data_IF_362579692706
#
_entry.id   IF_362579692706
#
_cell.length_a   1.000
_cell.length_b   1.000
_cell.length_c   1.000
_cell.angle_alpha   90.00
_cell.angle_beta   90.00
_cell.angle_gamma   90.00
#
_symmetry.space_group_name_H-M   'P 1'
#
loop_
_entity.id
_entity.type
_entity.pdbx_description
1 polymer ?
#
# COMPACT_ATOMS: atom_id res chain seq x y z
N UNK A 1 32.54 -12.45 60.09
CA UNK A 1 33.20 -12.95 58.78
C UNK A 1 33.82 -12.35 57.47
N UNK A 2 34.77 -12.90 57.12
CA UNK A 2 35.74 -11.99 56.22
C UNK A 2 35.06 -12.20 55.06
N UNK A 3 35.52 -11.64 53.76
CA UNK A 3 34.70 -10.89 52.42
C UNK A 3 35.16 -12.59 51.91
N UNK A 4 35.80 -13.28 52.21
CA UNK A 4 36.36 -14.62 51.53
C UNK A 4 35.16 -15.83 52.22
N UNK A 5 34.76 -15.75 53.81
CA UNK A 5 34.02 -16.51 54.15
C UNK A 5 32.47 -15.94 53.77
N UNK A 6 32.25 -14.89 53.15
CA UNK A 6 30.74 -14.51 52.46
C UNK A 6 30.70 -15.40 51.17
N UNK A 7 31.65 -15.06 50.76
CA UNK A 7 31.92 -16.18 48.99
C UNK A 7 31.81 -17.56 49.19
N UNK A 8 32.31 -17.92 49.99
CA UNK A 8 32.22 -19.51 50.13
C UNK A 8 30.25 -19.66 50.84
N UNK A 9 29.88 -18.75 51.60
CA UNK A 9 28.61 -18.96 52.22
C UNK A 9 27.44 -19.12 50.93
N UNK A 10 28.06 -17.95 50.09
CA UNK A 10 26.98 -17.46 48.67
C UNK A 10 27.25 -18.52 47.81
N UNK A 11 28.18 -19.04 47.44
CA UNK A 11 28.48 -20.06 46.63
C UNK A 11 27.94 -21.51 47.03
N UNK A 12 28.03 -21.85 48.42
CA UNK A 12 26.68 -22.90 49.32
C UNK A 12 25.63 -22.37 48.57
N UNK A 13 24.93 -21.36 49.19
CA UNK A 13 23.74 -20.90 49.08
C UNK A 13 23.37 -20.90 47.72
N UNK A 14 23.79 -21.14 46.99
CA UNK A 14 23.54 -21.06 45.39
C UNK A 14 23.45 -22.09 44.78
N UNK A 15 24.34 -22.98 45.32
CA UNK A 15 23.95 -24.47 44.84
C UNK A 15 23.07 -25.43 45.27
N UNK A 16 22.96 -24.64 46.64
CA UNK A 16 21.22 -25.01 47.50
C UNK A 16 20.35 -24.81 47.01
N UNK A 17 20.28 -24.07 45.91
CA UNK A 17 19.02 -23.35 45.27
C UNK A 17 18.38 -22.53 46.61
N UNK A 18 19.33 -21.88 47.40
CA UNK A 18 18.81 -20.38 48.25
C UNK A 18 19.26 -19.55 47.44
N UNK A 19 18.84 -18.76 46.44
CA UNK A 19 18.61 -17.64 45.54
C UNK A 19 18.60 -16.21 46.14
N UNK A 20 17.64 -16.07 46.82
CA UNK A 20 17.61 -15.12 47.69
C UNK A 20 18.81 -14.66 48.40
N UNK A 21 19.49 -15.57 49.51
CA UNK A 21 20.16 -15.67 50.59
C UNK A 21 21.85 -15.87 49.69
N UNK A 22 21.69 -16.33 48.56
CA UNK A 22 22.86 -16.18 47.79
C UNK A 22 23.48 -15.19 47.03
N UNK A 23 21.81 -14.21 47.01
CA UNK A 23 22.00 -12.88 46.25
C UNK A 23 22.65 -11.83 47.57
N UNK A 24 21.89 -11.85 48.19
CA UNK A 24 22.10 -11.02 49.07
C UNK A 24 24.20 -11.17 49.41
N UNK A 25 24.48 -12.05 49.86
CA UNK A 25 25.65 -12.63 49.96
C UNK A 25 26.78 -12.11 49.44
N UNK A 26 26.33 -12.41 47.97
CA UNK A 26 27.04 -11.56 46.89
C UNK A 26 26.78 -9.97 46.38
N UNK A 27 26.08 -9.71 46.67
CA UNK A 27 26.06 -8.02 47.02
C UNK A 27 26.95 -7.86 47.86
N UNK A 28 26.55 -8.07 49.00
CA UNK A 28 27.56 -7.98 50.74
C UNK A 28 29.27 -7.99 50.10
N UNK A 29 29.68 -9.02 49.58
CA UNK A 29 30.67 -9.64 48.91
C UNK A 29 31.24 -8.21 47.87
N UNK A 30 30.63 -8.05 46.95
CA UNK A 30 30.71 -6.33 45.88
C UNK A 30 30.67 -5.45 46.18
N UNK A 31 30.12 -5.31 47.52
CA UNK A 31 30.20 -3.79 47.94
C UNK A 31 31.78 -3.63 48.95
N UNK A 32 32.31 -4.43 49.30
CA UNK A 32 33.05 -4.72 49.73
C UNK A 32 34.65 -4.63 48.99
N UNK A 33 34.08 -5.71 48.12
CA UNK A 33 35.57 -6.14 46.64
C UNK A 33 34.60 -5.84 45.04
N UNK A 34 34.27 -4.84 44.72
CA UNK A 34 33.68 -4.33 43.97
C UNK A 34 34.17 -5.09 42.52
N UNK A 35 35.33 -5.23 42.59
CA UNK A 35 36.57 -6.17 41.41
C UNK A 35 36.29 -7.50 41.59
N UNK A 36 35.60 -8.42 42.36
CA UNK A 36 35.72 -9.70 42.75
C UNK A 36 35.00 -10.29 41.43
N UNK A 37 35.31 -10.76 40.77
CA UNK A 37 35.55 -11.34 39.48
C UNK A 37 34.25 -12.87 39.85
N UNK A 38 34.98 -13.51 40.66
CA UNK A 38 34.16 -14.84 41.17
C UNK A 38 32.92 -14.24 41.53
N UNK A 39 33.00 -13.37 42.45
CA UNK A 39 31.32 -12.81 43.08
C UNK A 39 30.49 -12.61 42.03
N UNK A 40 30.91 -11.60 40.68
CA UNK A 40 29.92 -11.19 39.51
C UNK A 40 29.44 -12.57 38.95
N UNK A 41 30.54 -13.62 38.43
CA UNK A 41 30.17 -14.96 37.95
C UNK A 41 28.89 -15.64 38.69
N UNK A 42 29.19 -15.69 39.83
CA UNK A 42 28.19 -16.38 40.66
C UNK A 42 26.96 -15.72 41.19
N UNK A 43 26.79 -14.32 41.01
CA UNK A 43 25.03 -13.73 41.03
C UNK A 43 24.93 -13.90 39.52
N UNK A 44 25.62 -13.97 38.11
CA UNK A 44 24.93 -14.22 36.97
C UNK A 44 23.78 -15.98 36.96
N UNK A 45 24.68 -16.67 37.58
CA UNK A 45 23.34 -17.79 38.16
C UNK A 45 22.82 -17.72 39.18
N UNK A 46 22.56 -17.26 39.83
CA UNK A 46 21.13 -16.64 40.90
C UNK A 46 20.49 -15.66 40.45
N UNK A 47 20.75 -14.73 39.47
CA UNK A 47 19.60 -13.53 39.17
C UNK A 47 18.67 -14.01 38.40
N UNK A 48 17.71 -13.55 38.59
CA UNK A 48 16.12 -13.39 37.65
C UNK A 48 16.04 -13.79 36.34
N UNK A 49 16.53 -12.26 36.39
CA UNK A 49 16.05 -12.26 34.47
C UNK A 49 17.65 -12.36 33.81
N UNK A 50 17.29 -12.55 32.46
CA UNK A 50 18.41 -12.87 31.43
C UNK A 50 19.48 -11.41 31.15
N UNK A 51 18.84 -10.48 31.68
CA UNK A 51 19.63 -9.16 31.59
C UNK A 51 20.63 -8.72 32.54
N UNK A 52 20.06 -9.12 33.68
CA UNK A 52 21.44 -9.32 34.93
C UNK A 52 21.81 -10.50 35.25
N UNK A 53 21.75 -11.45 34.39
CA UNK A 53 22.67 -12.62 34.32
C UNK A 53 23.71 -12.16 33.33
N UNK A 54 23.29 -11.37 31.95
CA UNK A 54 24.33 -11.21 31.11
C UNK A 54 25.20 -9.99 31.61
N UNK A 55 24.69 -8.97 32.47
CA UNK A 55 25.34 -8.12 33.00
C UNK A 55 26.60 -8.53 33.77
N UNK A 56 26.10 -9.16 34.82
CA UNK A 56 27.10 -10.31 35.80
C UNK A 56 27.87 -10.83 35.67
N UNK A 57 27.78 -11.27 33.95
CA UNK A 57 28.58 -11.98 33.28
C UNK A 57 30.05 -11.12 32.62
N UNK A 58 29.21 -9.74 31.76
CA UNK A 58 30.13 -9.19 31.51
C UNK A 58 30.91 -7.86 32.55
N UNK A 59 30.50 -7.56 33.66
CA UNK A 59 30.97 -7.08 34.60
C UNK A 59 32.55 -8.63 34.89
N UNK A 60 32.18 -9.27 34.96
CA UNK A 60 33.32 -10.37 35.65
C UNK A 60 34.27 -10.74 34.37
N UNK A 61 34.02 -10.43 33.26
CA UNK A 61 34.79 -10.70 32.25
C UNK A 61 35.54 -9.60 32.01
N UNK A 62 35.34 -8.50 32.30
CA UNK A 62 36.19 -6.94 32.40
C UNK A 62 36.96 -7.03 33.49
N UNK A 63 36.60 -7.67 34.25
CA UNK A 63 37.60 -8.07 35.31
C UNK A 63 38.94 -9.10 35.24
N UNK A 64 38.23 -10.12 35.02
CA UNK A 64 39.50 -11.28 34.57
C UNK A 64 38.41 -11.99 33.01
N UNK A 65 38.74 -11.43 32.05
CA UNK A 65 38.98 -11.97 30.52
C UNK A 65 38.90 -13.25 30.24
N UNK A 66 40.08 -13.81 31.08
CA UNK A 66 40.35 -15.35 30.75
C UNK A 66 39.43 -16.45 31.49
N UNK A 67 38.35 -16.08 31.30
CA UNK A 67 37.58 -17.12 31.85
C UNK A 67 36.47 -18.02 30.59
N UNK A 68 37.11 -18.74 30.20
CA UNK A 68 36.17 -19.60 28.66
C UNK A 68 34.82 -20.23 29.56
N UNK A 69 34.35 -20.29 30.29
CA UNK A 69 33.39 -20.87 30.90
C UNK A 69 31.93 -19.31 30.89
N UNK A 70 32.92 -18.34 31.77
CA UNK A 70 32.41 -17.41 31.54
C UNK A 70 31.39 -17.00 29.79
N UNK A 71 32.62 -16.56 29.37
CA UNK A 71 32.63 -16.15 27.88
C UNK A 71 31.41 -17.76 27.01
N UNK A 72 31.28 -18.67 27.65
CA UNK A 72 30.64 -19.55 26.70
C UNK A 72 29.23 -19.56 27.24
N UNK A 73 28.98 -19.22 28.64
CA UNK A 73 27.49 -19.14 29.16
C UNK A 73 27.15 -17.33 28.60
N UNK A 74 27.94 -16.50 28.35
CA UNK A 74 27.71 -15.38 28.02
C UNK A 74 26.78 -15.51 26.65
N UNK A 75 27.80 -15.80 25.21
CA UNK A 75 27.08 -16.58 24.60
C UNK A 75 26.02 -17.10 24.28
N UNK A 76 25.89 -18.26 25.12
CA UNK A 76 24.51 -18.65 24.87
C UNK A 76 23.00 -17.91 25.57
N UNK A 77 23.67 -16.79 26.60
CA UNK A 77 22.70 -16.04 27.08
C UNK A 77 22.34 -15.05 25.86
N UNK A 78 23.10 -14.67 24.83
CA UNK A 78 22.91 -13.89 23.83
C UNK A 78 22.36 -14.44 22.83
N UNK A 79 22.51 -15.47 22.37
CA UNK A 79 21.64 -16.53 21.23
C UNK A 79 20.00 -16.50 21.83
N UNK A 80 20.24 -17.04 23.19
CA UNK A 80 18.57 -16.71 23.93
C UNK A 80 18.08 -15.83 23.91
N UNK A 81 18.47 -14.74 24.29
CA UNK A 81 17.83 -13.33 23.81
C UNK A 81 17.64 -12.83 22.53
N UNK A 82 18.27 -13.33 21.37
CA UNK A 82 18.22 -13.19 20.53
C UNK A 82 16.81 -14.03 19.64
N UNK A 83 16.97 -15.35 20.07
CA UNK A 83 15.69 -16.35 19.59
C UNK A 83 14.44 -15.90 20.39
N UNK A 84 14.56 -15.66 21.63
CA UNK A 84 13.11 -14.65 21.93
C UNK A 84 12.81 -13.49 21.24
N UNK A 85 13.85 -12.48 20.77
CA UNK A 85 13.54 -11.44 20.08
C UNK A 85 12.79 -11.59 18.85
N UNK A 86 13.41 -12.64 17.84
CA UNK A 86 13.37 -13.32 16.37
C UNK A 86 11.60 -13.68 16.65
N UNK A 87 11.52 -14.86 17.53
CA UNK A 87 9.66 -15.07 17.78
C UNK A 87 8.90 -14.22 18.40
N UNK A 88 9.59 -13.29 19.39
CA UNK A 88 8.51 -11.88 19.53
C UNK A 88 7.96 -11.59 18.20
N UNK A 89 9.19 -11.06 17.19
CA UNK A 89 8.37 -10.44 15.87
C UNK A 89 7.92 -11.08 15.13
N UNK A 90 8.25 -12.69 14.93
CA UNK A 90 7.58 -13.62 14.54
C UNK A 90 5.70 -13.75 14.71
N UNK A 91 5.52 -13.54 16.11
CA UNK A 91 4.08 -13.76 16.61
C UNK A 91 3.77 -12.51 16.07
N UNK A 92 3.79 -10.83 16.62
CA UNK A 92 3.35 -9.84 16.09
C UNK A 92 2.97 -10.05 14.49
N UNK A 93 3.84 -10.28 14.07
CA UNK A 93 3.97 -10.23 12.45
C UNK A 93 2.26 -11.20 11.89
N UNK A 94 2.63 -12.47 12.30
CA UNK A 94 1.61 -13.44 12.06
C UNK A 94 0.18 -12.61 12.71
N UNK A 95 0.38 -12.03 14.28
CA UNK A 95 -1.35 -10.85 14.69
C UNK A 95 -1.53 -10.79 13.82
N UNK A 96 -0.66 -9.80 13.17
CA UNK A 96 -1.27 -8.02 12.23
C UNK A 96 -1.24 -9.25 10.82
N UNK A 97 -1.15 -10.17 10.44
CA UNK A 97 -1.15 -10.36 8.95
C UNK A 97 -2.85 -11.29 9.44
N UNK A 98 -3.07 -12.13 10.37
CA UNK A 98 -4.23 -12.80 10.64
C UNK A 98 -5.14 -11.49 11.08
N UNK A 99 -4.62 -10.38 11.44
CA UNK A 99 -5.81 -9.16 11.91
C UNK A 99 -6.45 -8.41 10.27
N UNK A 100 -4.91 -8.57 9.60
CA UNK A 100 -5.53 -8.16 8.12
C UNK A 100 -6.43 -9.09 7.33
N UNK A 101 -6.30 -9.91 7.41
CA UNK A 101 -7.01 -11.45 6.30
C UNK A 101 -8.49 -11.20 6.82
N UNK A 102 -8.47 -10.90 7.99
CA UNK A 102 -9.66 -10.82 8.71
C UNK A 102 -10.71 -9.62 8.64
N UNK A 103 -10.12 -8.43 7.86
CA UNK A 103 -10.58 -7.35 7.52
C UNK A 103 -10.48 -6.06 8.71
N UNK A 104 -10.03 -6.54 9.82
CA UNK A 104 -9.50 -6.45 11.19
C UNK A 104 -8.37 -4.62 10.90
N UNK A 105 -8.75 -4.04 10.07
CA UNK A 105 -7.44 -2.99 9.53
C UNK A 105 -6.74 -1.70 10.64
N UNK A 106 -7.76 -1.98 11.57
CA UNK A 106 -6.45 -1.08 12.26
C UNK A 106 -6.20 -1.91 13.71
N UNK A 107 -6.82 -3.16 14.01
CA UNK A 107 -5.45 -4.28 14.62
C UNK A 107 -4.44 -4.05 14.32
N UNK A 108 -4.77 -4.80 12.53
CA UNK A 108 -3.23 -4.97 11.67
C UNK A 108 -2.51 -4.04 12.41
N UNK A 109 -3.18 -2.65 12.09
CA UNK A 109 -2.10 -1.54 11.82
C UNK A 109 -1.30 -1.17 13.55
N UNK A 110 -2.02 -1.28 14.53
CA UNK A 110 -1.70 -1.00 15.88
C UNK A 110 -0.47 -1.76 16.38
N UNK A 111 -0.96 -3.54 15.41
CA UNK A 111 0.39 -4.09 16.13
C UNK A 111 1.45 -4.45 15.33
N UNK A 112 1.37 -3.43 13.63
CA UNK A 112 2.52 -3.46 13.13
C UNK A 112 3.52 -1.87 13.56
N UNK A 113 2.91 -1.07 14.22
CA UNK A 113 2.71 0.25 15.06
C UNK A 113 3.80 -0.38 15.74
N UNK A 114 3.38 -1.52 16.99
CA UNK A 114 4.25 -1.73 17.91
C UNK A 114 5.32 -2.46 17.68
N UNK A 115 5.01 -3.60 16.42
CA UNK A 115 6.68 -4.05 15.91
C UNK A 115 7.30 -3.36 15.44
N UNK A 116 7.21 -1.86 14.78
CA UNK A 116 8.00 -1.23 14.18
C UNK A 116 9.32 -0.51 15.43
N UNK A 117 8.15 -0.38 16.26
CA UNK A 117 8.57 0.41 17.44
C UNK A 117 9.51 -0.09 18.50
N UNK A 118 9.27 -1.34 19.11
CA UNK A 118 9.72 -2.06 19.25
C UNK A 118 11.01 -2.42 18.54
N UNK A 119 11.14 -2.53 17.04
CA UNK A 119 12.01 -3.45 16.39
C UNK A 119 12.14 -2.61 14.98
N UNK A 120 13.01 -1.58 15.22
CA UNK A 120 13.13 -0.94 13.27
C UNK A 120 13.56 -1.56 12.77
N UNK A 121 14.31 -2.56 12.54
CA UNK A 121 14.89 -3.42 11.96
C UNK A 121 14.45 -4.43 11.08
N UNK A 122 12.72 -4.52 11.16
CA UNK A 122 11.82 -5.44 10.29
C UNK A 122 11.26 -4.65 9.21
N UNK A 123 11.89 -4.87 8.37
CA UNK A 123 11.40 -4.30 6.86
C UNK A 123 10.35 -4.93 6.57
N UNK A 124 9.80 -5.93 6.72
CA UNK A 124 8.35 -6.30 6.38
C UNK A 124 7.68 -5.61 7.08
N UNK A 125 7.77 -5.84 8.60
CA UNK A 125 7.03 -4.90 9.30
C UNK A 125 6.38 -2.97 8.45
N UNK A 126 7.57 -2.67 7.95
CA UNK A 126 7.75 -1.35 7.51
C UNK A 126 6.87 -1.33 6.20
N UNK A 127 6.97 -2.09 5.40
CA UNK A 127 6.51 -2.37 4.29
C UNK A 127 4.89 -2.83 4.34
N UNK A 128 3.93 -3.43 5.28
CA UNK A 128 3.05 -4.09 5.46
C UNK A 128 2.29 -2.47 6.02
N UNK A 129 3.18 -2.27 6.84
CA UNK A 129 2.38 -0.51 7.36
C UNK A 129 2.73 0.37 6.53
N UNK A 130 3.39 0.66 5.28
CA UNK A 130 3.13 1.75 4.48
C UNK A 130 1.59 1.11 3.45
N UNK A 131 1.40 -0.06 3.88
CA UNK A 131 0.24 -0.65 3.22
C UNK A 131 -1.08 0.01 3.15
N UNK A 132 -1.12 -0.01 5.05
CA UNK A 132 -2.28 0.01 6.33
C UNK A 132 -2.23 1.37 6.60
N UNK A 133 -1.12 2.36 6.20
CA UNK A 133 -1.85 3.41 6.66
C UNK A 133 -2.40 4.45 5.60
N UNK A 134 -3.15 5.59 6.02
CA UNK A 134 -4.23 6.15 5.22
C UNK A 134 -3.40 7.55 4.27
N UNK A 135 -2.72 8.48 5.28
CA UNK A 135 -1.53 9.36 4.84
C UNK A 135 -0.71 8.40 3.84
N UNK A 136 -0.37 9.50 2.77
CA UNK A 136 0.81 9.18 1.48
C UNK A 136 1.89 9.54 2.06
N UNK A 137 2.09 10.82 3.17
CA UNK A 137 3.29 11.29 4.13
C UNK A 137 3.70 9.73 4.82
N UNK A 138 2.65 9.08 5.78
CA UNK A 138 2.91 8.28 6.90
C UNK A 138 3.54 6.85 5.53
N UNK A 139 2.73 6.75 4.45
CA UNK A 139 3.46 5.69 3.50
C UNK A 139 5.00 5.66 3.42
N UNK A 140 5.37 7.42 2.79
CA UNK A 140 6.31 7.94 2.46
C UNK A 140 7.33 7.20 3.35
N UNK A 141 7.39 7.67 4.41
CA UNK A 141 8.04 7.66 5.76
C UNK A 141 7.97 6.01 6.38
N UNK A 142 7.72 5.26 5.86
CA UNK A 142 7.64 3.46 6.16
C UNK A 142 8.41 3.12 5.12
N UNK A 143 8.54 3.76 3.88
CA UNK A 143 8.91 3.38 2.78
C UNK A 143 10.59 3.94 2.97
N UNK A 144 10.40 4.64 3.76
CA UNK A 144 11.93 5.51 4.03
C UNK A 144 12.88 4.49 4.83
N UNK A 145 12.07 4.37 5.97
CA UNK A 145 12.04 3.26 6.87
C UNK A 145 12.93 1.84 6.99
N UNK A 146 11.98 1.81 5.76
CA UNK A 146 12.67 0.25 5.09
C UNK A 146 13.77 0.54 4.13
N UNK A 147 13.89 1.54 3.59
CA UNK A 147 15.02 1.87 2.95
C UNK A 147 16.26 1.79 3.71
N UNK A 148 16.17 2.66 4.95
CA UNK A 148 17.11 2.20 5.88
C UNK A 148 17.51 0.97 6.15
N UNK A 149 16.52 0.01 6.64
CA UNK A 149 16.84 -1.61 6.83
C UNK A 149 17.36 -2.05 5.66
N UNK A 150 16.66 -2.09 4.81
CA UNK A 150 17.19 -2.66 3.49
C UNK A 150 17.36 -1.90 2.19
N UNK A 151 18.41 -1.24 1.57
CA UNK A 151 19.01 -0.68 0.73
C UNK A 151 18.64 -0.54 -0.83
N UNK A 152 18.67 -1.62 -0.37
CA UNK A 152 18.93 -2.36 -2.12
C UNK A 152 17.67 -3.30 -2.67
N UNK A 153 16.37 -2.85 -1.86
CA UNK A 153 15.09 -2.79 -2.33
C UNK A 153 14.74 -1.96 -3.74
N UNK A 154 14.73 -2.52 -4.71
CA UNK A 154 14.32 -1.68 -6.02
C UNK A 154 12.93 -2.17 -5.94
N UNK A 155 12.03 -2.49 -5.37
CA UNK A 155 10.51 -2.29 -5.46
C UNK A 155 10.06 -1.29 -4.51
N UNK A 156 10.48 -1.14 -3.53
CA UNK A 156 10.40 0.18 -2.80
C UNK A 156 10.81 1.61 -2.83
N UNK A 157 12.01 1.51 -4.25
CA UNK A 157 12.58 2.75 -4.17
C UNK A 157 11.75 3.32 -5.64
N UNK A 158 11.42 2.19 -5.82
CA UNK A 158 10.18 3.10 -7.10
C UNK A 158 8.79 2.69 -6.84
N UNK A 159 8.54 2.23 -5.63
CA UNK A 159 7.15 2.97 -5.12
C UNK A 159 7.45 4.37 -4.77
N UNK A 160 7.81 4.44 -3.46
CA UNK A 160 8.63 5.59 -2.97
C UNK A 160 8.91 6.79 -4.02
N UNK A 161 9.59 6.88 -5.38
CA UNK A 161 9.55 7.66 -5.78
C UNK A 161 8.24 8.34 -6.82
N UNK A 162 7.50 7.48 -6.49
CA UNK A 162 6.25 7.09 -7.72
C UNK A 162 5.22 8.04 -6.13
N UNK A 163 5.05 7.85 -4.99
CA UNK A 163 4.69 8.32 -3.94
C UNK A 163 4.82 10.22 -3.67
N UNK A 164 6.76 9.83 -3.74
CA UNK A 164 6.90 11.71 -4.07
C UNK A 164 6.42 12.61 -5.03
N UNK A 165 6.30 11.83 -6.18
CA UNK A 165 5.65 12.32 -7.56
C UNK A 165 4.54 13.16 -7.47
N UNK A 166 3.26 12.05 -6.57
CA UNK A 166 2.25 12.18 -6.06
C UNK A 166 2.12 13.40 -5.22
N UNK A 167 2.87 13.25 -4.37
CA UNK A 167 3.83 14.31 -3.00
C UNK A 167 3.48 15.43 -3.35
N UNK A 168 4.13 15.65 -4.65
CA UNK A 168 4.21 16.88 -5.86
C UNK A 168 3.02 17.40 -6.13
N UNK A 169 2.28 17.07 -6.45
CA UNK A 169 0.83 17.35 -6.96
C UNK A 169 -0.12 16.22 -6.18
N UNK A 170 -0.70 16.84 -4.99
CA UNK A 170 -1.83 16.85 -4.40
C UNK A 170 -3.23 16.80 -4.53
N UNK A 171 -3.30 17.35 -5.96
CA UNK A 171 -4.60 17.98 -6.63
C UNK A 171 -4.93 16.87 -7.42
N UNK A 172 -4.37 16.06 -8.89
CA UNK A 172 -3.69 15.21 -9.63
C UNK A 172 -4.13 13.93 -8.19
N UNK A 173 -3.34 13.51 -7.41
CA UNK A 173 -3.53 12.65 -6.20
C UNK A 173 -4.56 12.37 -5.70
N UNK A 174 -5.42 13.26 -5.59
CA UNK A 174 -6.52 13.22 -4.83
C UNK A 174 -7.47 12.63 -5.74
N UNK A 175 -8.03 13.49 -7.05
CA UNK A 175 -8.47 12.50 -8.08
C UNK A 175 -8.53 11.42 -8.41
N UNK A 176 -7.27 10.67 -8.17
CA UNK A 176 -6.72 9.27 -8.75
C UNK A 176 -7.52 8.85 -7.60
N UNK A 177 -7.55 8.83 -6.34
CA UNK A 177 -8.13 7.79 -5.23
C UNK A 177 -9.40 8.41 -5.06
N UNK A 178 -10.51 9.43 -6.04
CA UNK A 178 -11.94 9.15 -5.66
C UNK A 178 -12.05 8.13 -7.23
N UNK A 179 -11.39 8.19 -7.91
CA UNK A 179 -11.86 7.23 -9.14
C UNK A 179 -11.06 5.98 -8.89
N UNK A 180 -10.36 5.44 -7.74
CA UNK A 180 -10.41 4.28 -6.75
C UNK A 180 -11.45 3.74 -6.24
N UNK A 181 -11.74 4.54 -5.52
CA UNK A 181 -12.89 4.74 -4.64
C UNK A 181 -12.63 4.93 -3.43
N UNK A 182 -11.06 5.14 -2.85
CA UNK A 182 -10.56 5.25 -1.93
C UNK A 182 -10.62 6.61 -1.12
N UNK A 183 -12.01 7.08 -0.98
CA UNK A 183 -12.51 8.40 -0.78
C UNK A 183 -11.45 8.56 0.92
N UNK A 184 -11.25 8.39 1.80
CA UNK A 184 -10.24 8.79 2.48
C UNK A 184 -8.86 8.88 2.11
N UNK A 185 -8.15 8.47 1.38
CA UNK A 185 -7.42 8.95 0.85
C UNK A 185 -7.50 10.15 -0.07
N UNK A 186 -8.53 10.56 -0.83
CA UNK A 186 -8.90 11.38 -1.49
C UNK A 186 -8.64 12.61 -0.55
N UNK A 187 -9.05 12.47 0.31
CA UNK A 187 -9.48 13.40 1.99
C UNK A 187 -8.01 13.85 1.82
N UNK A 188 -7.31 13.17 2.54
CA UNK A 188 -6.45 13.67 3.00
C UNK A 188 -5.09 13.90 1.72
N UNK A 189 -5.60 13.47 0.50
CA UNK A 189 -4.65 14.18 -0.89
C UNK A 189 -5.16 15.80 -1.02
N UNK A 190 -6.33 15.79 -0.70
CA UNK A 190 -6.99 17.27 -1.09
C UNK A 190 -6.82 18.21 0.34
N UNK A 191 -6.33 18.13 1.49
CA UNK A 191 -5.85 18.92 2.48
C UNK A 191 -4.52 18.75 2.33
N UNK A 192 -3.90 18.16 1.91
CA UNK A 192 -2.62 18.17 1.48
C UNK A 192 -2.39 19.62 0.67
N UNK A 193 -3.36 19.37 -0.51
CA UNK A 193 -3.39 20.27 -1.49
C UNK A 193 -3.82 21.80 -1.52
N UNK A 194 -4.48 21.76 -0.32
CA UNK A 194 -5.06 23.17 0.18
C UNK A 194 -3.77 23.93 1.07
N UNK A 195 -3.16 23.13 1.84
CA UNK A 195 -2.05 23.33 3.04
C UNK A 195 -0.57 23.90 1.57
N UNK A 196 -0.27 23.32 0.44
CA UNK A 196 0.41 23.04 -0.11
C UNK A 196 0.24 24.64 -1.52
N UNK A 197 -1.31 24.62 -1.40
CA UNK A 197 -1.49 25.62 -2.70
C UNK A 197 -0.47 27.53 -2.23
N UNK A 198 0.27 27.52 -3.11
CA UNK A 198 0.85 28.71 -3.20
C UNK A 198 0.47 30.04 -3.61
N UNK A 199 -0.88 29.91 -4.54
CA UNK A 199 -1.87 30.33 -5.33
C UNK A 199 -3.09 30.44 -4.62
N UNK A 200 -3.77 31.20 -4.58
CA UNK A 200 -5.61 31.79 -4.15
C UNK A 200 -6.22 30.67 -5.30
N UNK A 201 -5.65 30.83 -6.25
CA UNK A 201 -6.34 29.95 -7.25
C UNK A 201 -6.51 28.11 -6.88
N UNK A 202 -5.29 27.79 -6.78
CA UNK A 202 -4.95 26.37 -6.31
C UNK A 202 -5.78 26.50 -4.67
N UNK A 203 -5.49 26.63 -4.33
CA UNK A 203 -6.14 27.15 -2.78
C UNK A 203 -7.70 26.69 -2.88
N UNK A 204 -8.42 28.06 -3.95
CA UNK A 204 -9.80 27.28 -3.87
C UNK A 204 -10.28 26.25 -4.37
N UNK A 205 -9.51 25.91 -5.59
CA UNK A 205 -9.76 24.38 -6.15
C UNK A 205 -9.58 22.93 -5.63
N UNK A 206 -8.42 23.30 -4.28
CA UNK A 206 -8.75 22.12 -3.74
C UNK A 206 -9.64 22.42 -2.62
N UNK A 207 -10.47 23.24 -2.13
CA UNK A 207 -11.28 23.22 -1.15
C UNK A 207 -12.46 22.80 -2.15
N UNK A 208 -12.68 23.30 -3.06
CA UNK A 208 -13.53 22.89 -3.97
C UNK A 208 -13.80 21.25 -4.35
N UNK A 209 -12.71 20.71 -4.51
CA UNK A 209 -12.67 19.15 -4.58
C UNK A 209 -12.94 18.84 -3.16
N UNK A 210 -12.43 19.33 -2.26
CA UNK A 210 -12.92 18.80 -0.81
C UNK A 210 -14.51 19.06 -0.79
N UNK A 211 -15.10 19.60 -0.90
CA UNK A 211 -16.63 20.26 -0.87
C UNK A 211 -17.36 18.92 -1.83
N UNK A 212 -16.74 18.84 -2.84
CA UNK A 212 -17.43 17.79 -3.79
C UNK A 212 -17.39 16.29 -3.23
N UNK A 213 -16.11 15.82 -2.52
CA UNK A 213 -15.58 14.85 -1.90
C UNK A 213 -16.99 14.44 -1.24
N UNK A 214 -16.73 15.52 -0.19
CA UNK A 214 -18.04 15.12 0.74
C UNK A 214 -19.15 14.58 0.28
N UNK A 215 -20.21 15.67 -0.83
CA UNK A 215 -21.26 15.41 -1.31
C UNK A 215 -21.07 14.18 -1.92
N UNK A 216 -19.63 13.77 -2.52
CA UNK A 216 -19.58 12.23 -2.94
C UNK A 216 -19.81 11.01 -1.62
N UNK A 217 -19.37 11.17 -0.31
CA UNK A 217 -19.47 10.42 0.76
C UNK A 217 -20.64 10.28 1.03
N UNK A 218 -21.54 11.24 0.94
CA UNK A 218 -23.18 11.61 1.43
C UNK A 218 -24.03 10.21 0.47
N UNK A 219 -23.36 9.82 -1.10
CA UNK A 219 -23.86 8.83 -1.77
C UNK A 219 -24.50 7.73 -1.49
N UNK A 220 -25.47 7.08 -0.49
CA UNK A 220 -25.30 5.98 -0.32
C UNK A 220 -24.91 4.73 -1.18
N UNK A 221 -23.88 3.74 -1.43
CA UNK A 221 -23.71 2.56 -1.97
C UNK A 221 -22.63 3.36 -3.26
N UNK A 222 -21.87 4.51 -3.20
CA UNK A 222 -21.38 4.82 -4.08
C UNK A 222 -19.94 3.92 -4.50
N UNK A 223 -20.17 3.58 -5.77
CA UNK A 223 -19.06 2.54 -6.35
C UNK A 223 -18.37 3.71 -7.68
N UNK A 224 -17.05 3.45 -7.29
CA UNK A 224 -16.20 4.22 -8.35
C UNK A 224 -16.11 3.49 -9.57
N UNK A 225 -16.26 3.79 -10.34
CA UNK A 225 -16.06 2.32 -11.79
C UNK A 225 -14.79 3.00 -12.11
N UNK A 226 -13.91 1.81 -12.41
CA UNK A 226 -12.66 2.34 -12.71
C UNK A 226 -12.86 2.82 -14.33
N UNK A 227 -11.67 3.76 -14.37
CA UNK A 227 -12.19 4.76 -15.45
C UNK A 227 -11.88 4.27 -16.67
N UNK A 228 -10.56 3.01 -16.50
CA UNK A 228 -10.49 2.61 -17.85
C UNK A 228 -11.28 1.31 -17.99
N UNK A 229 -12.23 0.64 -17.43
CA UNK A 229 -13.56 -0.21 -17.60
C UNK A 229 -14.30 0.90 -18.37
N UNK A 230 -14.64 2.24 -17.70
CA UNK A 230 -15.56 3.03 -18.28
C UNK A 230 -15.36 3.35 -19.50
N UNK A 231 -14.25 3.39 -20.05
CA UNK A 231 -13.38 4.06 -21.27
C UNK A 231 -13.84 2.42 -22.14
N UNK A 232 -13.69 1.46 -21.90
CA UNK A 232 -13.95 0.45 -22.36
C UNK A 232 -14.97 -0.71 -22.89
N UNK A 233 -16.23 -0.21 -21.67
CA UNK A 233 -17.59 -0.28 -22.04
C UNK A 233 -18.31 1.06 -22.64
N UNK A 234 -17.82 1.66 -22.33
CA UNK A 234 -18.28 3.15 -23.10
C UNK A 234 -17.73 3.41 -25.24
N UNK A 235 -16.09 2.07 -25.09
CA UNK A 235 -16.37 2.15 -26.78
C UNK A 235 -17.09 1.07 -27.51
N UNK A 236 -16.85 -0.15 -26.55
CA UNK A 236 -17.21 -1.69 -26.83
C UNK A 236 -18.79 -1.49 -27.07
N UNK A 237 -19.08 -1.25 -26.33
CA UNK A 237 -20.75 -1.48 -26.10
C UNK A 237 -21.95 -0.83 -27.32
N UNK A 238 -21.54 0.64 -28.01
CA UNK A 238 -21.79 0.95 -29.21
C UNK A 238 -21.91 0.05 -30.35
N UNK A 239 -20.37 -0.46 -30.29
CA UNK A 239 -19.74 -1.11 -31.68
C UNK A 239 -20.37 -2.89 -31.32
N UNK A 240 -20.77 -3.33 -30.21
CA UNK A 240 -21.56 -4.38 -30.09
C UNK A 240 -23.09 -4.19 -30.45
N UNK A 241 -23.62 -3.38 -30.12
CA UNK A 241 -24.99 -2.46 -30.59
C UNK A 241 -24.92 -2.92 -31.96
N UNK A 242 -24.37 -1.99 -32.70
CA UNK A 242 -24.23 -2.17 -34.36
C UNK A 242 -23.85 -3.38 -34.62
N UNK A 243 -23.00 -4.07 -34.42
CA UNK A 243 -22.94 -5.55 -34.85
C UNK A 243 -24.14 -6.49 -34.76
N UNK A 244 -24.65 -6.50 -33.32
CA UNK A 244 -26.01 -6.61 -33.48
C UNK A 244 -27.14 -6.29 -34.46
N UNK A 245 -27.02 -4.98 -34.88
CA UNK A 245 -28.32 -4.76 -35.56
C UNK A 245 -27.60 -5.25 -36.79
N UNK A 246 -26.41 -4.99 -37.26
CA UNK A 246 -26.13 -5.77 -38.63
C UNK A 246 -26.16 -7.39 -38.33
N UNK A 247 -26.25 -7.84 -38.12
CA UNK A 247 -26.51 -9.24 -38.05
C UNK A 247 -28.07 -9.40 -37.76
N UNK A 248 -28.72 -9.00 -37.53
CA UNK A 248 -30.12 -8.95 -37.75
C UNK A 248 -30.51 -8.73 -38.81
N UNK A 249 -29.80 -7.30 -39.61
CA UNK A 249 -29.92 -6.66 -40.80
C UNK A 249 -29.74 -7.66 -42.09
N UNK A 250 -28.78 -8.84 -41.66
CA UNK A 250 -28.08 -9.79 -42.41
C UNK A 250 -28.91 -10.80 -42.32
N UNK A 251 -29.76 -10.93 -41.54
CA UNK A 251 -30.76 -12.43 -41.75
C UNK A 251 -29.99 -12.96 -41.26
N UNK A 252 -29.03 -12.63 -39.96
CA UNK A 252 -28.51 -13.73 -39.27
C UNK A 252 -27.21 -14.88 -39.87
N UNK A 253 -26.91 -14.25 -41.11
CA UNK A 253 -25.39 -14.46 -41.92
C UNK A 253 -24.49 -13.39 -41.77
N UNK A 254 -23.16 -13.89 -41.36
CA UNK A 254 -22.40 -12.69 -40.55
C UNK A 254 -21.26 -12.00 -41.69
N UNK A 255 -21.70 -12.72 -43.03
CA UNK A 255 -20.59 -12.31 -44.23
C UNK A 255 -21.89 -12.11 -45.38
N UNK A 256 -23.32 -12.06 -45.06
CA UNK A 256 -24.13 -11.44 -46.31
C UNK A 256 -24.43 -10.01 -45.86
N UNK A 257 -24.11 -9.22 -45.10
CA UNK A 257 -23.65 -7.52 -45.45
C UNK A 257 -22.54 -7.75 -46.30
N UNK A 258 -22.89 -6.10 -46.72
CA UNK A 258 -22.01 -5.19 -48.09
C UNK A 258 -21.14 -5.21 -47.07
N UNK A 259 -19.78 -5.49 -47.20
CA UNK A 259 -18.07 -4.85 -46.92
C UNK A 259 -18.36 -3.51 -46.68
N UNK A 260 -18.76 -2.32 -46.79
CA UNK A 260 -19.30 -1.13 -45.97
C UNK A 260 -19.46 -1.02 -44.97
N UNK A 261 -20.83 -1.99 -44.54
CA UNK A 261 -20.67 -1.88 -42.91
C UNK A 261 -20.03 -2.70 -42.42
N UNK A 262 -19.25 -3.79 -42.80
CA UNK A 262 -17.79 -3.96 -41.62
C UNK A 262 -16.84 -2.40 -41.31
N UNK A 263 -16.61 -1.99 -42.67
CA UNK A 263 -15.95 -1.27 -42.27
C UNK A 263 -16.43 0.52 -41.86
N UNK A 264 -17.81 0.80 -42.11
CA UNK A 264 -18.10 0.82 -40.87
C UNK A 264 -18.53 0.76 -39.45
N UNK A 265 -18.30 -0.72 -39.25
CA UNK A 265 -18.73 -1.01 -37.77
C UNK A 265 -16.99 -0.44 -37.30
N UNK A 266 -16.36 -0.52 -37.99
CA UNK A 266 -14.66 -0.50 -37.63
C UNK A 266 -14.94 1.24 -37.50
N UNK A 267 -15.22 2.07 -37.93
CA UNK A 267 -15.51 3.41 -37.73
C UNK A 267 -16.75 3.93 -36.50
N UNK A 268 -17.50 2.82 -36.06
CA UNK A 268 -18.14 3.12 -34.81
C UNK A 268 -17.53 2.65 -33.48
N UNK A 269 -16.32 1.47 -33.35
CA UNK A 269 -15.09 1.30 -32.61
C UNK A 269 -14.86 2.56 -32.37
N UNK A 270 -14.14 3.52 -33.58
CA UNK A 270 -13.33 4.47 -33.37
C UNK A 270 -14.19 5.75 -33.07
N UNK A 271 -14.77 6.13 -33.17
CA UNK A 271 -15.94 7.20 -32.91
C UNK A 271 -16.83 6.83 -31.14
N UNK A 272 -16.64 6.06 -31.34
CA UNK A 272 -16.61 5.17 -29.83
C UNK A 272 -15.96 5.59 -29.00
N UNK A 273 -14.79 5.26 -28.94
CA UNK A 273 -13.09 5.64 -28.57
C UNK A 273 -12.83 6.90 -28.10
N UNK A 274 -13.25 7.77 -29.64
CA UNK A 274 -13.29 9.44 -29.55
C UNK A 274 -13.84 9.97 -28.64
N UNK A 275 -15.25 9.56 -28.68
CA UNK A 275 -16.40 10.49 -27.97
C UNK A 275 -15.83 9.90 -26.01
N UNK A 276 -15.72 8.59 -25.60
CA UNK A 276 -15.02 8.25 -24.24
C UNK A 276 -14.07 8.77 -24.10
N UNK A 277 -12.80 8.47 -24.97
CA UNK A 277 -11.79 9.84 -24.22
C UNK A 277 -12.22 11.70 -24.35
N UNK A 278 -12.80 11.88 -24.70
CA UNK A 278 -13.37 13.38 -24.89
C UNK A 278 -13.79 13.73 -23.56
N UNK A 279 -14.71 12.75 -22.46
CA UNK A 279 -15.50 12.70 -21.43
C UNK A 279 -14.83 12.34 -20.35
N UNK A 280 -13.70 10.78 -20.46
CA UNK A 280 -13.59 10.03 -19.82
C UNK A 280 -11.44 10.58 -19.55
N UNK A 281 -10.74 10.51 -18.67
CA UNK A 281 -9.36 10.79 -18.55
C UNK A 281 -8.45 9.07 -18.80
N UNK A 282 -8.27 8.90 -20.12
CA UNK A 282 -7.05 7.71 -20.30
C UNK A 282 -6.16 7.61 -19.71
N UNK A 283 -5.89 7.02 -18.40
CA UNK A 283 -4.74 6.52 -18.08
C UNK A 283 -3.74 5.63 -18.66
N UNK A 284 -4.42 4.92 -19.71
CA UNK A 284 -3.51 3.83 -20.57
C UNK A 284 -1.91 4.50 -20.83
N UNK A 285 -1.08 3.48 -20.73
CA UNK A 285 0.74 4.27 -21.15
C UNK A 285 0.57 4.84 -22.71
N UNK A 286 -0.21 4.17 -23.27
CA UNK A 286 -0.36 4.57 -25.07
C UNK A 286 -0.62 5.89 -24.84
N UNK A 287 -2.01 6.25 -24.18
CA UNK A 287 -2.89 7.73 -24.73
C UNK A 287 -2.61 8.74 -24.12
N UNK A 288 -1.55 8.13 -22.21
CA UNK A 288 -1.41 9.17 -21.76
C UNK A 288 -0.15 9.79 -22.30
N UNK A 289 0.89 9.25 -23.30
CA UNK A 289 1.90 9.56 -24.20
C UNK A 289 1.02 10.21 -25.65
N UNK A 290 0.39 10.14 -25.73
CA UNK A 290 -0.50 10.95 -27.03
C UNK A 290 -1.12 12.17 -26.26
N UNK A 291 -2.10 12.75 -25.38
CA UNK A 291 -2.89 12.98 -24.92
C UNK A 291 -2.47 13.95 -23.61
N UNK A 292 -1.86 13.67 -22.90
CA UNK A 292 -0.98 14.00 -21.54
C UNK A 292 -1.48 13.17 -20.96
N UNK A 293 -0.85 13.38 -19.36
CA UNK A 293 -1.17 12.89 -17.94
C UNK A 293 -2.47 13.29 -17.43
N UNK A 294 -2.93 14.07 -17.59
CA UNK A 294 -4.23 15.26 -17.80
C UNK A 294 -5.58 14.69 -19.01
N UNK A 295 -4.97 14.14 -19.49
CA UNK A 295 -5.91 14.14 -20.72
C UNK A 295 -6.48 14.83 -21.77
N UNK A 296 -7.38 15.03 -22.43
CA UNK A 296 -7.76 16.42 -22.98
C UNK A 296 -8.16 17.65 -22.03
N UNK A 297 -7.38 18.06 -21.21
CA UNK A 297 -7.77 18.92 -20.18
C UNK A 297 -8.03 20.04 -20.52
N UNK A 298 -8.42 20.24 -21.31
CA UNK A 298 -8.52 21.68 -22.11
C UNK A 298 -9.88 21.59 -22.71
N UNK A 299 -10.96 22.32 -22.83
CA UNK A 299 -12.30 22.41 -22.97
C UNK A 299 -12.51 22.29 -24.61
N UNK A 300 -11.83 23.44 -25.29
CA UNK A 300 -11.47 24.00 -26.73
C UNK A 300 -11.06 22.12 -27.48
N UNK A 301 -10.07 21.41 -26.51
CA UNK A 301 -9.67 19.99 -27.26
C UNK A 301 -11.04 19.15 -27.33
N UNK A 302 -11.42 19.15 -26.10
CA UNK A 302 -12.43 18.11 -26.49
C UNK A 302 -13.35 18.23 -27.08
N UNK A 303 -13.83 19.58 -27.63
CA UNK A 303 -14.86 19.56 -28.65
C UNK A 303 -14.59 19.01 -29.95
N UNK A 304 -13.98 19.09 -30.37
CA UNK A 304 -13.66 18.86 -31.79
C UNK A 304 -13.22 17.27 -31.88
N UNK A 305 -12.79 16.66 -30.95
CA UNK A 305 -12.42 15.55 -30.81
C UNK A 305 -13.86 14.63 -30.42
N UNK A 306 -14.67 15.15 -29.96
CA UNK A 306 -15.95 14.46 -29.44
C UNK A 306 -17.10 14.92 -30.33
N UNK A 307 -16.97 15.56 -31.38
CA UNK A 307 -17.88 15.90 -32.39
C UNK A 307 -17.22 15.13 -33.67
N UNK A 308 -16.05 14.40 -33.89
CA UNK A 308 -15.61 13.60 -34.58
C UNK A 308 -16.05 11.86 -34.33
N UNK A 309 -15.94 12.14 -32.89
CA UNK A 309 -16.47 10.59 -32.48
C UNK A 309 -17.90 10.46 -32.67
N UNK A 310 -18.24 11.63 -32.30
CA UNK A 310 -20.05 11.36 -32.36
C UNK A 310 -20.48 11.18 -33.90
N UNK A 311 -19.52 11.67 -34.91
CA UNK A 311 -19.71 11.44 -36.15
C UNK A 311 -19.66 10.49 -36.79
N UNK A 312 -18.76 9.86 -36.43
CA UNK A 312 -18.00 8.61 -36.54
C UNK A 312 -19.07 7.05 -36.16
N UNK A 313 -19.47 7.60 -34.64
CA UNK A 313 -20.55 6.66 -33.94
C UNK A 313 -21.93 6.57 -34.84
N UNK A 314 -22.58 8.06 -34.71
CA UNK A 314 -24.00 7.85 -35.19
C UNK A 314 -23.89 7.64 -36.40
N UNK A 315 -23.10 8.29 -37.53
CA UNK A 315 -23.33 8.01 -39.22
C UNK A 315 -23.68 6.34 -39.31
N UNK A 316 -22.63 5.67 -39.05
CA UNK A 316 -23.16 3.89 -39.89
C UNK A 316 -24.29 3.51 -39.02
N UNK A 317 -24.54 3.83 -37.95
CA UNK A 317 -26.10 3.81 -37.33
C UNK A 317 -27.87 3.82 -38.36
N UNK A 318 -27.12 5.30 -38.64
CA UNK A 318 -28.14 6.27 -39.85
C UNK A 318 -28.12 5.44 -41.10
N UNK A 319 -26.98 5.03 -41.52
CA UNK A 319 -26.84 4.34 -42.60
C UNK A 319 -27.49 2.89 -42.84
N UNK A 320 -27.32 1.86 -41.88
CA UNK A 320 -27.94 0.49 -41.70
C UNK A 320 -29.67 0.79 -41.34
N UNK A 321 -30.25 2.22 -40.81
CA UNK A 321 -31.80 2.64 -40.64
C UNK A 321 -32.33 2.98 -41.96
N UNK A 322 -31.54 3.72 -42.61
CA UNK A 322 -32.34 4.15 -44.27
C UNK A 322 -31.57 2.81 -45.04
N UNK A 323 -30.83 1.77 -44.76
CA UNK A 323 -31.13 0.53 -45.79
C UNK A 323 -32.35 -0.46 -45.19
N UNK A 324 -32.69 -0.19 -43.88
CA UNK A 324 -33.81 -1.38 -43.85
C UNK A 324 -34.89 -0.56 -44.06
N UNK A 325 -35.32 0.85 -43.93
CA UNK A 325 -36.37 1.58 -44.87
C UNK A 325 -36.15 1.64 -46.08
N UNK A 326 -35.36 1.30 -46.59
CA UNK A 326 -35.48 1.58 -48.51
C UNK A 326 -36.31 -0.18 -48.78
N UNK A 327 -35.57 -1.33 -48.12
CA UNK A 327 -36.10 -2.42 -48.32
C UNK A 327 -37.55 -2.84 -47.65
N UNK A 328 -37.98 -2.19 -46.73
CA UNK A 328 -39.28 -2.05 -46.44
C UNK A 328 -40.17 -1.44 -47.16
N UNK A 329 -39.85 -0.35 -47.60
CA UNK A 329 -40.54 0.17 -48.76
C UNK A 329 -40.50 -0.64 -50.11
N UNK A 330 -39.40 -1.00 -50.91
CA UNK A 330 -39.55 -1.98 -51.73
C UNK A 330 -40.19 -3.38 -51.55
N UNK A 331 -40.40 -3.45 -50.25
CA UNK A 331 -40.94 -5.03 -49.83
C UNK A 331 -43.18 -4.51 -50.13
N UNK A 332 -42.95 -3.08 -49.27
CA UNK A 332 -44.11 -2.86 -49.32
C UNK A 332 -44.82 -2.83 -50.86
N UNK A 333 -44.56 -2.36 -51.88
CA UNK A 333 -44.34 -2.07 -52.95
C UNK A 333 -44.86 -3.26 -53.75
N UNK A 334 -43.73 -4.16 -53.85
CA UNK A 334 -44.47 -5.84 -54.05
C UNK A 334 -45.40 -6.27 -53.29
N UNK A 335 -45.88 -5.66 -52.83
CA UNK A 335 -47.43 -6.56 -52.15
C UNK A 335 -48.78 -5.64 -52.47
N UNK A 336 -48.48 -4.79 -53.68
CA UNK A 336 -49.38 -3.86 -54.29
C UNK A 336 -49.53 -4.29 -55.41
#
# INVERSE_FOLDING_TARGET
MTPADYLKEAIRSARAGNRERAILLLEDVLETEPNNAVAWFWLSDVAEDIHAQIMALERALAISPDQPRAMARLTGLYEQREAAVRQRQKTLLAEAEAAKAAGRTHEARELLLQLVDEYENNETAWLMLSEMVDDVSDQIMALENALTVNPQNGWVKNKLATLKRWQNDPLTMGDMFVEQGDLARAESAYLMATVKARTVVGQRDAERRLADLKRLKEIPGFKAINPTLTLARLTVGPSLLYGLMLLTQAGLDPLGASPIFYVAGFGVLIGGFLMASAFATPRHPMWTWWLGPDGVSRFFLRLPIGLTGFFFLIMPFALLLWQAWIRLDVYRASLR
#
